data_IF_894449844424
#
_entry.id   IF_894449844424
#
_cell.length_a   1.000
_cell.length_b   1.000
_cell.length_c   1.000
_cell.angle_alpha   90.00
_cell.angle_beta   90.00
_cell.angle_gamma   90.00
#
_symmetry.space_group_name_H-M   'P 1'
#
loop_
_entity.id
_entity.type
_entity.pdbx_description
1 polymer ?
#
# COMPACT_ATOMS: atom_id res chain seq x y z
N UNK A 1 8.61 -4.50 -60.94
CA UNK A 1 9.40 -3.58 -59.93
C UNK A 1 7.99 -2.96 -59.20
N UNK A 2 7.23 -2.66 -59.60
CA UNK A 2 5.89 -1.93 -58.99
C UNK A 2 5.14 -2.94 -58.21
N UNK A 3 5.18 -4.20 -58.52
CA UNK A 3 4.50 -5.07 -57.40
C UNK A 3 5.51 -5.67 -56.37
N UNK A 4 6.59 -5.59 -56.44
CA UNK A 4 7.60 -5.94 -55.28
C UNK A 4 7.88 -4.80 -54.47
N UNK A 5 7.83 -3.69 -54.98
CA UNK A 5 7.84 -2.50 -53.34
C UNK A 5 6.31 -2.62 -53.12
N UNK A 6 5.06 -2.69 -53.41
CA UNK A 6 4.01 -2.92 -52.53
C UNK A 6 4.25 -3.79 -51.31
N UNK A 7 4.37 -5.27 -51.58
CA UNK A 7 4.55 -6.13 -50.96
C UNK A 7 5.68 -5.88 -50.02
N UNK A 8 6.72 -5.30 -50.14
CA UNK A 8 7.45 -4.88 -49.24
C UNK A 8 6.88 -3.77 -48.10
N UNK A 9 6.09 -2.71 -48.76
CA UNK A 9 5.41 -2.03 -47.56
C UNK A 9 4.24 -2.96 -47.14
N UNK A 10 3.73 -3.59 -47.54
CA UNK A 10 2.73 -4.81 -46.51
C UNK A 10 3.16 -4.87 -45.77
N UNK A 11 4.96 -5.98 -45.51
CA UNK A 11 5.29 -6.75 -44.70
C UNK A 11 5.98 -5.97 -44.13
N UNK A 12 6.28 -4.59 -44.17
CA UNK A 12 6.86 -3.66 -43.32
C UNK A 12 5.62 -3.05 -41.86
N UNK A 13 4.44 -2.98 -43.04
CA UNK A 13 3.16 -2.40 -41.94
C UNK A 13 3.20 -3.54 -41.07
N UNK A 14 2.85 -4.67 -41.95
CA UNK A 14 2.49 -5.56 -40.43
C UNK A 14 3.48 -6.29 -39.47
N UNK A 15 4.99 -6.10 -39.86
CA UNK A 15 6.06 -6.32 -38.96
C UNK A 15 5.69 -5.15 -38.11
N UNK A 16 5.68 -4.09 -38.08
CA UNK A 16 5.00 -2.69 -37.55
C UNK A 16 3.99 -2.88 -36.58
N UNK A 17 2.84 -3.19 -37.11
CA UNK A 17 1.57 -3.73 -36.57
C UNK A 17 2.25 -4.81 -35.38
N UNK A 18 2.67 -5.98 -35.78
CA UNK A 18 3.06 -7.06 -35.06
C UNK A 18 3.88 -6.43 -33.38
N UNK A 19 4.58 -5.94 -33.94
CA UNK A 19 5.85 -5.16 -32.89
C UNK A 19 4.87 -4.35 -32.21
N UNK A 20 3.92 -3.46 -32.68
CA UNK A 20 3.05 -2.52 -31.75
C UNK A 20 2.14 -3.80 -30.76
N UNK A 21 1.64 -4.54 -31.41
CA UNK A 21 0.53 -5.20 -30.64
C UNK A 21 1.52 -6.21 -29.27
N UNK A 22 2.60 -6.89 -29.65
CA UNK A 22 3.26 -7.28 -28.61
C UNK A 22 4.23 -6.62 -27.64
N UNK A 23 4.27 -5.47 -28.00
CA UNK A 23 5.28 -4.22 -27.03
C UNK A 23 4.32 -3.03 -26.85
N UNK A 24 3.00 -3.16 -27.30
CA UNK A 24 2.27 -2.46 -26.21
C UNK A 24 2.01 -2.92 -25.03
N UNK A 25 2.79 -1.98 -24.12
CA UNK A 25 2.78 -2.92 -22.72
C UNK A 25 1.40 -2.91 -22.49
N UNK A 26 0.70 -3.88 -22.46
CA UNK A 26 -0.83 -3.98 -21.54
C UNK A 26 -0.06 -2.91 -20.40
N UNK A 27 -1.11 -2.10 -20.12
CA UNK A 27 -1.39 -1.21 -19.22
C UNK A 27 -2.50 -1.80 -18.85
N UNK A 28 -2.87 -3.31 -18.91
CA UNK A 28 -3.65 -3.43 -18.25
C UNK A 28 -3.18 -3.46 -16.43
N UNK A 29 -3.79 -1.95 -15.91
CA UNK A 29 -3.78 -1.77 -14.48
C UNK A 29 -4.84 -2.96 -13.80
N UNK A 30 -4.46 -3.84 -14.00
CA UNK A 30 -4.60 -5.32 -13.00
C UNK A 30 -4.41 -4.65 -11.56
N UNK A 31 -5.13 -3.41 -11.25
CA UNK A 31 -5.65 -2.75 -9.64
C UNK A 31 -6.97 -2.37 -9.46
N UNK A 32 -8.00 -3.57 -10.19
CA UNK A 32 -9.19 -3.11 -9.51
C UNK A 32 -9.30 -4.12 -8.12
N UNK A 33 -8.36 -3.88 -7.30
CA UNK A 33 -8.90 -4.05 -5.91
C UNK A 33 -10.36 -3.24 -6.09
N UNK A 34 -11.41 -3.47 -5.72
CA UNK A 34 -12.41 -2.83 -5.58
C UNK A 34 -12.23 -2.46 -4.16
N UNK A 35 -11.51 -0.77 -4.47
CA UNK A 35 -11.08 -0.25 -3.17
C UNK A 35 -13.11 0.23 -3.05
N UNK A 36 -12.99 0.31 -1.59
CA UNK A 36 -14.29 0.83 -0.85
C UNK A 36 -14.12 2.12 -1.43
N UNK A 37 -14.92 2.73 -2.42
CA UNK A 37 -14.42 4.19 -2.41
C UNK A 37 -14.60 5.33 -1.64
N UNK A 38 -13.82 5.97 -0.98
CA UNK A 38 -14.00 7.03 0.09
C UNK A 38 -14.32 7.99 -0.73
N UNK A 39 -15.25 8.46 -0.69
CA UNK A 39 -15.92 10.13 -1.31
C UNK A 39 -15.07 10.88 -0.59
N UNK A 40 -14.95 10.64 0.79
CA UNK A 40 -14.14 11.82 1.55
C UNK A 40 -12.76 12.07 0.93
N UNK A 41 -12.05 11.01 0.59
CA UNK A 41 -11.11 11.15 -0.06
C UNK A 41 -10.26 11.10 -1.06
N UNK A 42 -11.68 10.83 -2.31
CA UNK A 42 -11.28 10.48 -3.60
C UNK A 42 -10.57 11.52 -4.46
N UNK A 43 -9.78 11.40 -5.41
CA UNK A 43 -8.39 12.13 -6.00
C UNK A 43 -8.18 13.23 -4.86
N UNK A 44 -7.18 12.68 -3.68
CA UNK A 44 -6.79 13.92 -2.80
C UNK A 44 -5.58 13.21 -2.57
N UNK A 45 -4.68 14.09 -2.23
CA UNK A 45 -3.17 13.81 -1.67
C UNK A 45 -2.84 12.96 -0.24
N UNK A 46 -4.25 13.35 0.19
CA UNK A 46 -4.48 12.00 1.41
C UNK A 46 -4.91 10.78 1.16
N UNK A 47 -5.35 10.64 0.53
CA UNK A 47 -5.36 9.04 0.20
C UNK A 47 -4.80 8.38 -0.21
N UNK A 48 -3.66 8.96 -1.19
CA UNK A 48 -2.36 8.32 -1.39
C UNK A 48 -1.12 8.17 -0.21
N UNK A 49 -1.68 9.11 0.41
CA UNK A 49 -0.64 8.88 2.29
C UNK A 49 -1.31 7.86 2.90
N UNK A 50 -2.45 7.83 3.25
CA UNK A 50 -3.25 7.07 3.82
C UNK A 50 -3.07 5.85 3.71
N UNK A 51 -2.70 5.16 1.90
CA UNK A 51 -2.51 4.10 1.12
C UNK A 51 -1.08 3.73 1.81
N UNK A 52 -0.48 4.88 1.47
CA UNK A 52 1.08 4.17 1.84
C UNK A 52 1.40 3.89 2.97
N UNK A 53 0.95 4.48 4.41
CA UNK A 53 0.60 3.93 5.72
C UNK A 53 0.47 2.56 5.77
N UNK A 54 -1.12 2.10 5.06
CA UNK A 54 -1.15 1.05 5.03
C UNK A 54 -0.31 -0.16 4.42
N UNK A 55 0.22 0.21 3.17
CA UNK A 55 1.39 -0.51 2.54
C UNK A 55 2.45 -1.21 3.61
N UNK A 56 3.16 0.39 4.13
CA UNK A 56 4.07 0.09 5.13
C UNK A 56 3.72 -0.57 6.04
N UNK A 57 3.04 -0.28 6.83
CA UNK A 57 2.14 -1.68 8.33
C UNK A 57 2.23 -2.72 7.51
N UNK A 58 1.38 -3.16 6.75
CA UNK A 58 1.94 -4.61 5.95
C UNK A 58 3.06 -4.93 5.86
N UNK A 59 4.07 -4.05 5.34
CA UNK A 59 5.26 -4.80 5.16
C UNK A 59 6.02 -5.27 6.24
N UNK A 60 6.14 -4.28 7.61
CA UNK A 60 6.58 -4.41 8.71
C UNK A 60 5.50 -5.68 9.54
N UNK A 61 4.22 -6.10 9.46
CA UNK A 61 3.60 -6.69 9.92
C UNK A 61 2.82 -8.20 9.42
N UNK A 62 3.57 -8.52 8.06
CA UNK A 62 3.12 -9.16 7.15
C UNK A 62 3.30 -10.51 8.05
N UNK A 63 4.11 -11.11 8.61
CA UNK A 63 4.42 -12.14 9.65
C UNK A 63 3.04 -12.61 10.53
N UNK A 64 2.67 -11.44 11.20
CA UNK A 64 1.59 -11.71 11.92
C UNK A 64 0.47 -11.65 11.55
N UNK A 65 0.18 -10.30 10.61
CA UNK A 65 -1.17 -10.17 10.23
C UNK A 65 -0.89 -9.75 8.39
N UNK A 66 -1.07 -10.71 7.78
CA UNK A 66 -0.84 -10.73 6.18
C UNK A 66 -2.04 -9.95 5.37
N UNK A 67 -3.47 -10.11 6.24
CA UNK A 67 -4.06 -8.91 5.46
C UNK A 67 -4.26 -7.86 6.40
N UNK A 68 -3.13 -6.94 6.83
CA UNK A 68 -3.26 -5.65 7.21
C UNK A 68 -3.32 -4.77 6.23
N UNK A 69 -2.89 -5.00 5.13
CA UNK A 69 -3.52 -3.45 4.14
C UNK A 69 -4.89 -3.20 3.56
N UNK A 70 -5.58 -4.60 3.45
CA UNK A 70 -7.09 -4.36 3.72
C UNK A 70 -7.72 -3.92 4.48
N UNK A 71 -7.64 -4.36 6.24
CA UNK A 71 -8.18 -4.37 6.97
C UNK A 71 -7.80 -2.29 7.73
N UNK A 72 -6.61 -2.00 7.30
CA UNK A 72 -6.12 -1.05 7.54
C UNK A 72 -6.91 0.32 6.29
N UNK A 73 -7.27 -0.08 4.91
CA UNK A 73 -8.25 0.83 4.13
C UNK A 73 -9.78 0.57 4.63
N UNK A 74 -9.96 -0.48 5.58
CA UNK A 74 -11.63 -0.59 5.93
C UNK A 74 -12.49 0.79 6.57
N UNK A 75 -13.44 0.58 6.15
CA UNK A 75 -14.15 1.93 6.87
C UNK A 75 -13.71 3.16 6.46
N UNK A 76 -13.33 3.30 5.14
CA UNK A 76 -12.50 4.63 4.45
C UNK A 76 -11.25 5.24 5.92
N UNK A 77 -10.45 3.99 5.99
CA UNK A 77 -9.17 4.63 6.81
C UNK A 77 -9.31 5.28 8.44
N UNK A 78 -10.93 4.89 8.95
CA UNK A 78 -11.48 5.15 10.19
C UNK A 78 -11.03 4.02 11.19
N UNK A 79 -10.75 2.85 10.65
CA UNK A 79 -10.61 1.33 11.57
C UNK A 79 -9.24 1.83 12.98
N UNK A 80 -9.36 0.80 13.44
CA UNK A 80 -8.48 1.06 14.64
C UNK A 80 -6.95 0.45 13.81
N UNK A 81 -7.29 -0.29 12.85
CA UNK A 81 -6.26 -1.20 12.14
C UNK A 81 -5.41 0.48 11.81
N UNK A 82 -5.70 1.14 10.71
CA UNK A 82 -5.40 2.40 10.45
C UNK A 82 -4.76 3.32 11.29
N UNK A 83 -4.99 3.57 12.64
CA UNK A 83 -5.04 4.32 13.83
C UNK A 83 -3.58 3.91 14.52
N UNK A 84 -3.48 2.44 14.31
CA UNK A 84 -2.33 1.59 14.81
C UNK A 84 -1.44 1.99 13.71
N UNK A 85 -1.33 1.77 12.78
CA UNK A 85 -0.44 2.11 11.40
C UNK A 85 0.10 3.56 11.59
N UNK A 86 -0.71 4.35 11.57
CA UNK A 86 -0.29 5.73 11.89
C UNK A 86 0.69 5.79 12.65
N UNK A 87 0.20 5.60 14.24
CA UNK A 87 0.92 5.60 15.65
C UNK A 87 2.33 4.88 15.36
N UNK A 88 2.69 3.70 14.19
CA UNK A 88 4.40 3.44 14.12
C UNK A 88 5.12 4.58 13.61
N UNK A 89 4.47 5.74 12.52
CA UNK A 89 4.95 6.53 11.78
C UNK A 89 5.23 8.04 13.18
N UNK A 90 4.42 7.65 14.20
CA UNK A 90 4.64 8.90 15.16
C UNK A 90 5.19 9.09 15.96
N UNK A 91 6.08 10.05 16.37
CA UNK A 91 7.53 10.25 16.69
C UNK A 91 7.06 10.06 18.59
N UNK A 92 5.53 9.82 18.66
CA UNK A 92 5.03 9.79 20.03
C UNK A 92 4.88 8.14 20.30
N UNK A 93 5.85 7.06 20.08
CA UNK A 93 5.97 5.98 20.41
C UNK A 93 5.75 6.34 22.05
N UNK A 94 4.03 5.80 22.33
CA UNK A 94 3.44 5.17 23.55
C UNK A 94 3.96 4.20 23.30
N UNK A 95 5.73 3.71 23.66
CA UNK A 95 5.86 2.55 24.38
C UNK A 95 4.74 3.24 25.59
N UNK A 96 4.15 1.40 25.55
CA UNK A 96 3.15 1.51 27.11
C UNK A 96 4.74 1.82 27.97
N UNK A 97 4.71 2.97 28.93
CA UNK A 97 5.52 3.00 29.88
C UNK A 97 5.38 2.09 30.64
N UNK A 98 6.39 0.63 31.03
CA UNK A 98 6.19 0.01 31.88
C UNK A 98 7.05 0.73 32.85
N UNK A 99 5.96 1.64 33.72
CA UNK A 99 6.27 1.88 34.94
C UNK A 99 6.40 0.81 35.68
N UNK A 100 7.87 0.24 35.02
CA UNK A 100 8.83 -0.51 36.74
C UNK A 100 8.43 0.54 37.65
N UNK A 101 7.45 0.09 38.35
CA UNK A 101 7.29 0.38 39.73
C UNK A 101 8.23 -0.46 40.40
N UNK A 102 9.28 -0.49 40.31
CA UNK A 102 10.30 -0.33 41.39
C UNK A 102 9.55 -0.19 42.46
N UNK A 103 9.21 -1.40 43.10
CA UNK A 103 8.91 -1.76 44.39
C UNK A 103 10.22 -1.45 45.24
N UNK A 104 11.11 -0.83 45.78
CA UNK A 104 11.77 -0.70 46.98
C UNK A 104 10.48 -0.79 48.10
N UNK A 105 11.24 -2.33 48.59
CA UNK A 105 10.14 -2.64 49.54
C UNK A 105 10.56 -1.69 50.93
N UNK A 106 10.63 -0.83 51.29
CA UNK A 106 10.82 -0.14 52.49
C UNK A 106 10.55 -1.26 53.56
N UNK A 107 11.33 -1.92 54.11
CA UNK A 107 11.10 -2.25 55.42
C UNK A 107 11.66 -1.85 56.78
N UNK A 108 10.74 -0.13 56.78
CA UNK A 108 10.59 0.09 58.14
C UNK A 108 9.82 -0.35 59.13
N UNK A 109 9.98 -1.48 60.17
CA UNK A 109 8.82 -1.20 61.60
C UNK A 109 10.25 -1.37 62.04
N UNK A 110 10.30 -0.43 63.05
CA UNK A 110 10.47 -0.24 64.04
C UNK A 110 9.59 -0.80 65.19
N UNK A 111 9.47 -1.62 65.91
CA UNK A 111 8.48 -1.54 67.26
C UNK A 111 9.32 -2.67 68.00
#
# INVERSE_FOLDING_TARGET
LVTTMSSLSTTYMAILLLFVFVNIPTAAQFDQEKQEECPLLEGGPLLEVAERICEFCHEISNHEKPNMRSECRSSCFSSDHFRTCVNIFSSTSTQPRRHIRSRHRIRHIWV
#
